data_IF_169300049219
#
_entry.id   IF_169300049219
#
_cell.length_a   1.000
_cell.length_b   1.000
_cell.length_c   1.000
_cell.angle_alpha   90.00
_cell.angle_beta   90.00
_cell.angle_gamma   90.00
#
_symmetry.space_group_name_H-M   'P 1'
#
loop_
_entity.id
_entity.type
_entity.pdbx_description
1 polymer ?
#
# COMPACT_ATOMS: atom_id res chain seq x y z
N UNK A 1 -2.85 -2.36 15.19
CA UNK A 1 -1.36 -2.58 14.93
C UNK A 1 -1.71 -0.33 14.66
N UNK A 2 -0.54 -0.46 16.06
CA UNK A 2 -0.47 1.50 16.35
C UNK A 2 0.65 1.65 16.40
N UNK A 3 1.27 3.28 15.77
CA UNK A 3 2.20 3.28 15.49
C UNK A 3 2.73 3.85 14.55
N UNK A 4 3.99 4.34 14.36
CA UNK A 4 4.11 5.76 13.03
C UNK A 4 4.54 4.94 12.16
N UNK A 5 4.80 3.66 11.66
CA UNK A 5 4.89 3.28 10.57
C UNK A 5 3.64 2.62 10.11
N UNK A 6 2.25 2.52 10.95
CA UNK A 6 1.20 2.38 10.41
C UNK A 6 0.08 3.44 10.26
N UNK A 7 0.55 4.69 11.22
CA UNK A 7 -0.04 6.16 10.59
C UNK A 7 0.64 6.44 9.09
N UNK A 8 1.73 6.13 9.03
CA UNK A 8 2.30 6.48 7.23
C UNK A 8 1.39 5.47 6.44
N UNK A 9 1.61 4.10 6.75
CA UNK A 9 0.46 3.30 5.62
C UNK A 9 -0.70 3.66 5.48
N UNK A 10 -1.41 3.91 6.66
CA UNK A 10 -2.69 4.71 6.30
C UNK A 10 -3.06 6.11 5.65
N UNK A 11 -2.02 6.37 5.92
CA UNK A 11 -2.37 7.76 5.52
C UNK A 11 -1.70 7.82 3.62
N UNK A 12 -0.71 7.01 3.55
CA UNK A 12 -0.37 6.79 1.95
C UNK A 12 -1.43 5.84 1.22
N UNK A 13 -2.49 5.00 1.48
CA UNK A 13 -3.36 4.37 1.40
C UNK A 13 -4.80 5.20 1.31
N UNK A 14 -5.24 5.84 1.84
CA UNK A 14 -5.59 7.06 1.83
C UNK A 14 -5.55 7.98 0.42
N UNK A 15 -4.34 8.22 0.65
CA UNK A 15 -4.10 8.92 -0.95
C UNK A 15 -3.50 8.07 -2.07
N UNK A 16 -4.27 6.73 -2.11
CA UNK A 16 -4.08 5.78 -2.89
C UNK A 16 -2.27 5.58 -3.65
N UNK A 17 -1.80 6.23 -2.80
CA UNK A 17 0.14 6.28 -3.09
C UNK A 17 0.94 4.78 -2.95
N UNK A 18 0.73 3.55 -3.80
CA UNK A 18 1.81 2.71 -3.50
C UNK A 18 3.18 2.73 -3.77
N UNK A 19 3.47 3.07 -2.82
CA UNK A 19 4.75 3.47 -2.74
C UNK A 19 5.66 2.04 -1.95
N UNK A 20 6.77 1.74 -1.96
CA UNK A 20 7.37 0.39 -0.79
C UNK A 20 7.53 1.08 0.58
N UNK A 21 6.97 0.61 1.36
CA UNK A 21 7.18 0.74 3.03
C UNK A 21 7.90 -0.13 3.09
N UNK A 22 8.68 -0.20 4.14
CA UNK A 22 9.59 -0.90 4.39
C UNK A 22 9.41 -0.72 6.30
N UNK A 23 8.46 -0.91 6.47
CA UNK A 23 8.11 -0.74 8.08
C UNK A 23 9.08 -1.33 9.33
N UNK A 24 10.10 -0.53 9.77
CA UNK A 24 11.66 -0.93 10.83
C UNK A 24 10.44 -0.45 12.29
N UNK A 25 10.57 -1.55 13.34
CA UNK A 25 10.02 -1.44 14.85
C UNK A 25 10.48 -2.40 15.61
N UNK A 26 10.30 -2.20 16.62
CA UNK A 26 10.58 -3.13 17.89
C UNK A 26 9.17 -4.67 17.51
N UNK A 27 10.14 -5.64 17.26
CA UNK A 27 8.95 -6.65 17.46
C UNK A 27 8.19 -6.62 19.42
N UNK A 28 7.02 -7.12 18.93
CA UNK A 28 6.17 -7.46 20.26
C UNK A 28 6.67 -8.54 21.07
N UNK A 29 8.02 -8.69 21.54
CA UNK A 29 8.56 -9.73 22.35
C UNK A 29 9.63 -9.03 23.57
N UNK A 30 9.10 -9.55 24.54
CA UNK A 30 10.03 -8.82 25.35
C UNK A 30 11.34 -8.96 25.51
N UNK A 31 12.34 -8.43 25.22
CA UNK A 31 13.52 -8.62 25.03
C UNK A 31 14.41 -8.20 26.61
N UNK A 32 15.35 -8.99 26.71
CA UNK A 32 15.99 -8.88 28.38
C UNK A 32 16.74 -7.72 28.63
N UNK A 33 16.69 -7.36 30.24
CA UNK A 33 17.14 -6.44 30.53
C UNK A 33 18.67 -5.91 30.24
N UNK A 34 19.05 -4.89 29.58
CA UNK A 34 20.19 -4.66 29.44
C UNK A 34 20.77 -3.09 28.96
N UNK A 35 21.91 -3.12 28.16
CA UNK A 35 22.16 -1.33 27.87
C UNK A 35 21.34 -1.06 26.59
N UNK A 36 20.45 0.49 26.80
CA UNK A 36 19.77 0.79 25.13
C UNK A 36 20.34 -0.08 24.18
N UNK A 37 21.90 0.20 23.97
CA UNK A 37 22.31 0.13 22.72
C UNK A 37 21.91 -1.86 22.29
N UNK A 38 22.54 -2.22 23.64
CA UNK A 38 22.42 -3.83 23.80
C UNK A 38 20.92 -4.23 22.90
N UNK A 39 19.95 -3.64 23.51
CA UNK A 39 18.46 -4.05 23.41
C UNK A 39 18.48 -3.36 21.81
N UNK A 40 18.51 -2.62 21.12
CA UNK A 40 18.25 -1.89 19.91
C UNK A 40 19.40 -2.96 18.84
N UNK A 41 20.36 -3.45 19.05
CA UNK A 41 21.21 -4.31 18.44
C UNK A 41 20.14 -5.51 18.77
N UNK A 42 20.19 -6.19 19.21
CA UNK A 42 19.21 -7.47 19.43
C UNK A 42 17.88 -7.55 18.90
N UNK A 43 17.43 -6.24 18.79
CA UNK A 43 16.18 -6.18 17.76
C UNK A 43 16.55 -5.86 16.26
N UNK A 44 17.41 -5.88 16.18
CA UNK A 44 17.87 -5.52 14.57
C UNK A 44 17.99 -4.04 14.21
N UNK A 45 17.58 -3.13 15.33
CA UNK A 45 17.36 -1.38 15.07
C UNK A 45 18.54 -0.82 15.47
N UNK A 46 19.91 -1.23 15.26
CA UNK A 46 21.04 -1.00 14.98
C UNK A 46 21.45 -0.30 13.05
N UNK A 47 22.52 0.58 13.25
CA UNK A 47 22.81 1.55 12.26
C UNK A 47 22.81 0.32 11.27
N UNK A 48 23.83 -0.73 11.60
CA UNK A 48 24.18 -1.91 10.48
C UNK A 48 22.41 -2.86 10.10
N UNK A 49 21.66 -2.98 11.23
CA UNK A 49 20.90 -3.80 11.21
C UNK A 49 19.67 -3.09 10.13
N UNK A 50 19.48 -1.57 10.27
CA UNK A 50 18.99 -0.69 9.67
C UNK A 50 19.42 -0.51 7.95
N UNK A 51 20.26 -0.33 8.19
CA UNK A 51 21.07 -0.55 6.59
C UNK A 51 21.09 -1.70 6.16
N UNK A 52 21.01 -3.03 6.41
CA UNK A 52 21.09 -4.27 6.07
C UNK A 52 19.51 -4.15 5.32
N UNK A 53 18.25 -4.03 6.29
CA UNK A 53 17.09 -3.89 6.00
C UNK A 53 16.47 -3.05 4.85
N UNK A 54 17.51 -1.72 4.78
CA UNK A 54 16.94 -0.71 3.81
C UNK A 54 17.76 -1.45 2.45
N UNK A 55 19.09 -2.02 2.35
CA UNK A 55 19.44 -2.87 1.04
C UNK A 55 18.75 -3.64 0.63
N UNK A 56 17.78 -4.51 1.24
CA UNK A 56 17.14 -5.75 1.19
C UNK A 56 15.32 -5.13 0.66
N UNK A 57 15.24 -4.36 0.85
CA UNK A 57 13.85 -4.00 0.48
C UNK A 57 14.15 -3.25 -0.92
N UNK A 58 15.75 -2.29 -0.89
CA UNK A 58 16.16 -1.39 -2.30
C UNK A 58 15.57 -3.06 -3.48
N UNK A 59 16.78 -3.52 -3.17
CA UNK A 59 17.42 -4.98 -3.66
C UNK A 59 15.61 -5.44 -4.66
N UNK A 60 14.78 -6.12 -2.94
CA UNK A 60 13.55 -7.20 -3.70
C UNK A 60 13.15 -6.10 -4.57
N UNK A 61 12.81 -4.64 -4.56
CA UNK A 61 11.90 -3.91 -5.24
C UNK A 61 12.52 -4.31 -7.05
N UNK A 62 14.07 -3.92 -6.80
CA UNK A 62 14.82 -4.24 -8.02
C UNK A 62 14.48 -5.63 -8.86
N UNK A 63 14.34 -6.45 -7.78
CA UNK A 63 14.30 -7.63 -8.36
C UNK A 63 12.49 -8.40 -8.98
N UNK A 64 11.85 -7.71 -8.44
CA UNK A 64 10.36 -7.55 -8.59
C UNK A 64 9.75 -6.27 -9.25
N UNK A 65 9.60 -6.14 -10.23
CA UNK A 65 8.37 -4.66 -10.52
C UNK A 65 6.92 -5.05 -10.08
N UNK A 66 7.16 -3.91 -9.62
CA UNK A 66 5.81 -3.98 -9.00
C UNK A 66 4.66 -4.13 -9.60
N UNK A 67 3.98 -5.28 -9.09
CA UNK A 67 2.94 -6.01 -9.97
C UNK A 67 1.73 -4.60 -10.56
N UNK A 68 1.59 -4.28 -11.91
CA UNK A 68 0.61 -3.19 -12.20
C UNK A 68 -0.26 -3.62 -11.86
N UNK A 69 -1.76 -3.14 -11.27
CA UNK A 69 -2.80 -3.68 -11.28
C UNK A 69 -3.53 -3.01 -10.07
N UNK A 70 -4.47 -1.73 -10.28
CA UNK A 70 -5.64 -1.75 -10.32
C UNK A 70 -6.16 -1.53 -8.34
N UNK A 71 -5.32 -0.01 -8.01
CA UNK A 71 -6.04 0.58 -7.08
C UNK A 71 -6.65 2.04 -7.16
N UNK A 72 -7.78 1.73 -8.14
CA UNK A 72 -8.21 2.94 -9.25
C UNK A 72 -9.03 2.69 -10.73
N UNK A 73 -9.43 1.46 -10.86
CA UNK A 73 -10.80 1.12 -11.54
C UNK A 73 -12.13 1.64 -10.50
N UNK A 74 -11.99 3.23 -10.55
CA UNK A 74 -13.31 3.75 -10.02
C UNK A 74 -14.24 2.74 -10.50
N UNK A 75 -15.03 1.94 -9.81
CA UNK A 75 -16.70 1.06 -10.07
C UNK A 75 -17.47 2.15 -10.24
N UNK A 76 -17.55 3.32 -10.21
CA UNK A 76 -18.58 4.56 -10.53
C UNK A 76 -18.40 5.11 -11.65
N UNK A 77 -17.41 4.93 -12.65
CA UNK A 77 -17.55 5.37 -14.17
C UNK A 77 -17.75 4.09 -14.59
N UNK A 78 -18.21 2.72 -14.52
CA UNK A 78 -18.92 1.98 -15.09
C UNK A 78 -20.38 1.89 -15.63
N UNK A 79 -20.54 2.97 -15.44
CA UNK A 79 -21.83 3.91 -15.99
C UNK A 79 -21.19 4.88 -16.94
N UNK A 80 -21.69 5.19 -18.38
CA UNK A 80 -21.23 5.92 -19.28
C UNK A 80 -19.92 5.43 -20.21
N UNK A 81 -19.56 4.55 -20.54
CA UNK A 81 -19.39 4.46 -22.00
C UNK A 81 -19.86 2.91 -22.65
N UNK A 82 -21.04 4.19 -23.69
CA UNK A 82 -22.28 3.54 -24.05
C UNK A 82 -23.99 3.81 -24.46
N UNK A 83 -23.38 5.63 -23.98
CA UNK A 83 -24.67 6.38 -24.80
C UNK A 83 -24.67 6.54 -25.87
N UNK A 84 -25.12 5.21 -26.90
CA UNK A 84 -25.89 5.58 -28.18
C UNK A 84 -26.97 5.47 -27.86
N UNK A 85 -27.24 6.47 -28.41
CA UNK A 85 -28.78 7.23 -27.75
C UNK A 85 -30.02 6.16 -28.24
N UNK A 86 -29.85 4.98 -29.29
CA UNK A 86 -31.01 4.22 -30.20
C UNK A 86 -31.24 2.82 -28.83
N UNK A 87 -30.21 3.00 -28.07
CA UNK A 87 -30.68 1.95 -26.98
C UNK A 87 -31.23 1.75 -26.40
N UNK A 88 -30.99 2.92 -25.49
CA UNK A 88 -32.37 3.44 -24.00
C UNK A 88 -33.42 3.86 -24.68
N UNK A 89 -33.87 3.64 -25.91
CA UNK A 89 -35.21 3.98 -26.22
C UNK A 89 -36.25 3.14 -26.34
N UNK A 90 -35.46 1.72 -27.14
CA UNK A 90 -36.60 0.80 -27.48
C UNK A 90 -36.50 -0.07 -25.87
N UNK A 91 -35.44 0.21 -24.88
CA UNK A 91 -36.13 -0.46 -23.67
C UNK A 91 -37.29 0.15 -22.86
N UNK A 92 -37.58 1.16 -23.64
CA UNK A 92 -38.89 2.00 -22.65
C UNK A 92 -40.08 1.64 -23.03
N UNK A 93 -40.07 1.47 -24.16
CA UNK A 93 -41.23 1.37 -25.00
C UNK A 93 -42.55 2.77 -25.27
N UNK A 94 -41.30 3.75 -24.99
CA UNK A 94 -41.84 4.81 -25.34
C UNK A 94 -41.60 4.87 -27.00
N UNK A 95 -42.66 5.59 -27.68
CA UNK A 95 -42.63 5.81 -29.25
C UNK A 95 -42.00 6.57 -29.61
N UNK A 96 -40.73 6.84 -30.08
CA UNK A 96 -40.24 7.34 -30.65
C UNK A 96 -41.39 8.68 -31.92
N UNK A 97 -41.34 9.98 -32.08
CA UNK A 97 -42.25 10.79 -33.04
C UNK A 97 -40.83 10.92 -34.01
#
# INVERSE_FOLDING_TARGET
MGGAGSAVAETLAAHNKRVPLAQLGLPDMFIDHGDCAQQLASAGLDAAGIAASIRLAITDRLARPPAQGDIGADRSTRRLAGRNSCEACVASRRRCR
#
